data_IF_021754060093
#
_entry.id   IF_021754060093
#
_cell.length_a   1.000
_cell.length_b   1.000
_cell.length_c   1.000
_cell.angle_alpha   90.00
_cell.angle_beta   90.00
_cell.angle_gamma   90.00
#
_symmetry.space_group_name_H-M   'P 1'
#
loop_
_entity.id
_entity.type
_entity.pdbx_description
1 polymer ?
#
# COMPACT_ATOMS: atom_id res chain seq x y z
N UNK A 1 -14.07 -11.01 10.06
CA UNK A 1 -15.24 -10.70 10.62
C UNK A 1 -16.07 -8.97 9.93
N UNK A 2 -17.04 -9.03 9.84
CA UNK A 2 -17.85 -7.89 9.47
C UNK A 2 -17.66 -6.70 10.26
N UNK A 3 -17.71 -5.55 9.46
CA UNK A 3 -17.05 -4.23 10.20
C UNK A 3 -18.06 -3.92 11.27
N UNK A 4 -19.57 -4.01 10.97
CA UNK A 4 -20.73 -3.77 12.04
C UNK A 4 -20.31 -4.82 13.36
N UNK A 5 -20.33 -5.82 13.39
CA UNK A 5 -19.33 -6.57 14.36
C UNK A 5 -18.48 -6.12 15.12
N UNK A 6 -17.05 -5.58 14.39
CA UNK A 6 -16.07 -5.16 14.81
C UNK A 6 -16.37 -3.94 15.77
N UNK A 7 -17.14 -3.09 15.27
CA UNK A 7 -17.32 -1.94 15.77
C UNK A 7 -18.44 -2.13 17.20
N UNK A 8 -19.16 -3.02 17.50
CA UNK A 8 -20.00 -3.50 18.42
C UNK A 8 -19.31 -4.03 19.34
N UNK A 9 -18.06 -4.80 19.05
CA UNK A 9 -17.00 -5.40 20.30
C UNK A 9 -15.95 -4.50 20.20
N UNK A 10 -15.41 -3.64 19.27
CA UNK A 10 -14.58 -2.05 19.99
C UNK A 10 -15.09 -1.50 20.87
N UNK A 11 -16.31 -1.41 21.08
CA UNK A 11 -16.65 -0.44 21.64
C UNK A 11 -16.31 -0.67 23.39
N UNK A 12 -16.39 -2.63 23.78
CA UNK A 12 -16.46 -2.75 25.04
C UNK A 12 -14.77 -2.92 25.08
N UNK A 13 -14.27 -3.67 24.25
CA UNK A 13 -12.20 -3.36 24.00
C UNK A 13 -11.85 -2.13 24.30
N UNK A 14 -12.67 -0.58 23.70
CA UNK A 14 -11.81 0.42 24.62
C UNK A 14 -11.78 0.72 25.77
N UNK A 15 -12.82 0.77 26.01
CA UNK A 15 -13.10 0.49 27.90
C UNK A 15 -12.02 -0.44 28.71
N UNK A 16 -11.64 -1.53 28.01
CA UNK A 16 -10.38 -2.53 28.48
C UNK A 16 -9.27 -1.82 28.02
N UNK A 17 -8.79 -0.86 27.43
CA UNK A 17 -7.64 -0.87 26.43
C UNK A 17 -7.34 0.41 27.40
N UNK A 18 -5.73 0.23 27.71
CA UNK A 18 -4.62 0.61 28.66
C UNK A 18 -3.34 1.06 27.57
N UNK A 19 -3.67 1.06 26.50
CA UNK A 19 -1.92 0.88 25.67
C UNK A 19 -1.94 2.60 25.04
N UNK A 20 -0.60 2.92 24.94
CA UNK A 20 -0.53 4.34 24.43
C UNK A 20 -0.63 4.58 23.03
N UNK A 21 -0.76 3.28 22.41
CA UNK A 21 -1.38 4.06 20.97
C UNK A 21 -2.73 3.15 20.24
N UNK A 22 -3.84 3.73 20.61
CA UNK A 22 -4.87 3.12 20.21
C UNK A 22 -5.16 2.12 18.93
N UNK A 23 -4.55 2.92 17.90
CA UNK A 23 -4.60 2.67 16.21
C UNK A 23 -3.84 1.40 16.23
N UNK A 24 -2.78 0.88 16.78
CA UNK A 24 -1.81 0.29 16.74
C UNK A 24 -2.47 -1.24 17.33
N UNK A 25 -2.82 -0.94 19.01
CA UNK A 25 -4.00 -1.59 19.39
C UNK A 25 -5.10 -2.43 18.67
N UNK A 26 -5.88 -1.34 18.16
CA UNK A 26 -7.23 -1.92 17.22
C UNK A 26 -6.65 -2.41 16.05
N UNK A 27 -5.64 -2.41 15.51
CA UNK A 27 -4.99 -2.96 14.13
C UNK A 27 -4.71 -4.29 14.72
N UNK A 28 -4.16 -4.71 15.74
CA UNK A 28 -3.64 -6.02 16.56
C UNK A 28 -4.84 -6.38 17.03
N UNK A 29 -5.67 -6.22 17.44
CA UNK A 29 -6.80 -7.05 18.44
C UNK A 29 -7.55 -7.60 16.75
N UNK A 30 -7.91 -6.57 15.85
CA UNK A 30 -8.87 -7.08 15.02
C UNK A 30 -8.37 -7.50 13.65
N UNK A 31 -6.88 -7.38 13.61
CA UNK A 31 -6.56 -7.68 12.11
C UNK A 31 -7.01 -7.18 10.91
N UNK A 32 -6.63 -5.13 10.84
CA UNK A 32 -7.20 -4.25 10.36
C UNK A 32 -6.29 -3.47 9.98
N UNK A 33 -6.11 -2.98 8.86
CA UNK A 33 -5.13 -1.78 8.44
C UNK A 33 -5.43 -0.62 9.14
N UNK A 34 -4.44 0.07 9.53
CA UNK A 34 -4.31 1.76 9.75
C UNK A 34 -5.41 2.29 9.64
N UNK A 35 -5.47 2.73 8.58
CA UNK A 35 -6.68 3.64 7.67
C UNK A 35 -7.54 2.94 8.20
N UNK A 36 -8.42 1.84 7.99
CA UNK A 36 -9.75 1.23 8.82
C UNK A 36 -9.68 1.69 10.42
N UNK A 37 -8.75 1.17 11.05
CA UNK A 37 -8.82 1.66 12.17
C UNK A 37 -8.95 2.72 12.74
N UNK A 38 -8.31 3.89 11.97
CA UNK A 38 -8.49 5.75 12.38
C UNK A 38 -9.84 5.32 11.91
N UNK A 39 -10.15 5.44 11.01
CA UNK A 39 -12.04 5.61 10.32
C UNK A 39 -12.88 5.17 11.49
N UNK A 40 -12.57 3.63 12.09
CA UNK A 40 -13.95 3.08 12.44
C UNK A 40 -13.64 4.00 14.11
N UNK A 41 -12.22 4.34 14.65
CA UNK A 41 -12.12 4.97 16.38
C UNK A 41 -12.61 6.08 15.76
N UNK A 42 -12.38 6.92 14.92
CA UNK A 42 -13.16 8.33 14.73
C UNK A 42 -14.34 8.10 14.55
N UNK A 43 -15.17 6.90 14.37
CA UNK A 43 -16.43 6.85 14.35
C UNK A 43 -16.87 6.55 15.86
N UNK A 44 -15.91 5.86 16.46
CA UNK A 44 -16.38 5.14 18.04
C UNK A 44 -16.22 6.45 18.99
N UNK A 45 -15.60 8.27 17.91
CA UNK A 45 -15.66 9.51 19.34
C UNK A 45 -14.34 9.58 19.74
N UNK A 46 -12.78 8.73 19.43
CA UNK A 46 -12.22 8.84 19.82
C UNK A 46 -11.11 9.59 19.10
N UNK A 47 -10.75 10.37 19.58
CA UNK A 47 -9.76 11.65 19.84
C UNK A 47 -8.50 11.04 19.57
N UNK A 48 -8.30 11.26 17.55
CA UNK A 48 -6.90 10.79 17.27
C UNK A 48 -5.99 12.16 16.57
N UNK A 49 -4.91 12.23 17.32
CA UNK A 49 -3.89 13.17 16.89
C UNK A 49 -4.12 13.55 15.10
N UNK A 50 -4.42 14.36 15.00
CA UNK A 50 -4.08 14.57 13.20
C UNK A 50 -2.76 14.52 13.08
N UNK A 51 -1.49 15.12 13.75
CA UNK A 51 -0.33 14.68 13.01
C UNK A 51 0.39 13.92 13.27
N UNK A 52 -0.14 12.59 13.85
CA UNK A 52 0.09 11.12 13.79
C UNK A 52 -0.69 10.61 12.62
N UNK A 53 -1.38 10.55 12.43
CA UNK A 53 -2.21 10.23 11.08
C UNK A 53 -1.53 10.73 10.14
N UNK A 54 -1.16 12.31 9.93
CA UNK A 54 -0.47 12.68 8.51
C UNK A 54 0.71 12.54 8.01
N UNK A 55 1.77 11.96 9.61
CA UNK A 55 2.62 11.05 9.72
C UNK A 55 2.87 10.18 8.46
N UNK A 56 1.54 9.10 9.13
CA UNK A 56 1.58 7.80 8.71
C UNK A 56 1.44 7.86 7.07
N UNK A 57 0.32 8.60 7.47
CA UNK A 57 -0.04 8.83 5.55
C UNK A 57 1.23 8.97 4.48
N UNK A 58 2.32 9.90 5.07
CA UNK A 58 3.75 10.06 4.65
C UNK A 58 4.43 8.98 4.47
N UNK A 59 4.52 8.09 5.72
CA UNK A 59 5.83 7.41 6.02
C UNK A 59 5.32 5.89 5.28
N UNK A 60 3.85 5.56 4.65
CA UNK A 60 3.36 4.42 4.06
C UNK A 60 3.90 4.51 2.71
N UNK A 61 3.94 5.12 1.49
CA UNK A 61 4.66 4.81 0.34
C UNK A 61 5.99 4.64 0.74
N UNK A 62 6.94 4.98 1.62
CA UNK A 62 8.25 4.62 1.76
C UNK A 62 8.66 2.58 1.77
N UNK A 63 7.42 2.66 2.61
CA UNK A 63 7.42 0.84 3.26
C UNK A 63 6.97 0.38 1.83
N UNK A 64 6.17 0.44 1.55
CA UNK A 64 5.62 -0.09 0.28
C UNK A 64 6.70 -0.13 -0.43
N UNK A 65 7.40 1.16 -0.85
CA UNK A 65 8.45 0.74 -2.24
C UNK A 65 9.52 0.47 -1.48
N UNK A 66 9.98 0.17 -0.25
CA UNK A 66 10.71 -0.31 0.21
C UNK A 66 10.84 -1.99 0.44
N UNK A 67 9.46 -2.49 0.61
CA UNK A 67 9.44 -3.74 0.03
C UNK A 67 9.33 -4.34 -0.94
N UNK A 68 8.91 -3.43 -1.95
CA UNK A 68 9.21 -3.66 -3.66
C UNK A 68 10.52 -4.20 -3.93
N UNK A 69 11.41 -2.57 -3.46
CA UNK A 69 12.99 -2.85 -3.56
C UNK A 69 13.09 -4.24 -3.00
N UNK A 70 12.72 -4.13 -1.95
CA UNK A 70 13.44 -5.84 -1.46
C UNK A 70 12.76 -7.06 -2.27
N UNK A 71 11.78 -7.01 -2.53
CA UNK A 71 10.75 -7.82 -3.78
C UNK A 71 11.69 -8.13 -5.29
N UNK A 72 12.11 -6.99 -5.64
CA UNK A 72 12.87 -7.03 -6.69
C UNK A 72 14.01 -7.09 -6.32
N UNK A 73 14.89 -7.37 -5.70
CA UNK A 73 16.12 -7.40 -5.06
C UNK A 73 16.36 -9.05 -4.81
N UNK A 74 15.23 -9.64 -4.00
CA UNK A 74 14.78 -11.31 -3.58
C UNK A 74 14.75 -11.75 -4.74
N UNK A 75 13.85 -11.17 -5.89
CA UNK A 75 13.44 -11.86 -6.74
C UNK A 75 14.32 -11.96 -8.13
N UNK A 76 15.33 -12.97 -8.05
CA UNK A 76 15.98 -13.73 -9.02
C UNK A 76 15.01 -13.47 -10.08
N UNK A 77 15.99 -13.02 -11.34
CA UNK A 77 15.54 -13.20 -13.22
C UNK A 77 14.40 -14.29 -13.05
N UNK A 78 13.63 -14.32 -13.92
CA UNK A 78 12.48 -15.66 -14.40
C UNK A 78 11.51 -15.61 -12.95
N UNK A 79 10.75 -14.49 -13.01
CA UNK A 79 8.84 -14.65 -13.03
C UNK A 79 8.52 -14.64 -14.80
N UNK A 80 7.85 -15.28 -15.74
CA UNK A 80 7.75 -15.28 -16.70
C UNK A 80 6.15 -13.93 -17.02
N UNK A 81 5.30 -13.78 -15.79
CA UNK A 81 4.99 -12.33 -16.17
C UNK A 81 4.50 -11.83 -14.55
N UNK A 82 5.50 -10.80 -14.53
CA UNK A 82 5.46 -10.03 -13.10
C UNK A 82 4.19 -8.49 -13.72
N UNK A 83 3.10 -8.33 -12.89
CA UNK A 83 2.18 -7.43 -13.16
C UNK A 83 2.50 -6.50 -13.26
N UNK A 84 3.56 -5.65 -12.60
CA UNK A 84 4.11 -4.10 -12.73
C UNK A 84 4.74 -4.07 -14.29
N UNK A 85 4.81 -4.88 -15.72
CA UNK A 85 5.08 -4.70 -16.85
C UNK A 85 4.20 -3.81 -17.32
N UNK A 86 2.87 -4.06 -16.71
CA UNK A 86 1.45 -3.82 -17.57
C UNK A 86 1.10 -2.25 -16.77
N UNK A 87 1.53 -2.19 -15.20
CA UNK A 87 1.48 -0.56 -14.22
C UNK A 87 2.49 -0.15 -15.06
N UNK A 88 3.85 -0.31 -15.85
CA UNK A 88 4.88 0.73 -16.04
C UNK A 88 4.58 1.05 -17.70
N UNK A 89 4.40 0.03 -18.10
CA UNK A 89 3.19 0.55 -20.01
C UNK A 89 2.12 1.30 -19.55
N UNK A 90 1.32 0.94 -18.57
CA UNK A 90 0.05 2.26 -18.78
C UNK A 90 0.64 3.72 -17.60
N UNK A 91 1.32 3.60 -17.41
CA UNK A 91 2.37 4.55 -16.44
C UNK A 91 2.60 5.65 -17.58
N UNK A 92 3.62 4.79 -18.75
CA UNK A 92 4.34 5.85 -19.40
C UNK A 92 2.88 5.88 -20.73
N UNK A 93 2.15 5.25 -20.89
CA UNK A 93 1.06 5.53 -21.84
C UNK A 93 0.07 6.67 -21.39
N UNK A 94 -0.31 6.93 -20.28
CA UNK A 94 -0.77 8.07 -19.02
C UNK A 94 0.20 9.20 -19.27
N UNK A 95 1.36 8.84 -19.10
CA UNK A 95 2.45 10.72 -19.20
C UNK A 95 2.53 10.54 -20.27
N UNK A 96 2.49 10.31 -21.90
CA UNK A 96 2.50 10.63 -23.06
C UNK A 96 4.10 10.29 -23.07
N UNK A 97 4.69 9.27 -22.76
CA UNK A 97 5.83 9.35 -23.09
C UNK A 97 6.46 7.92 -23.64
N UNK A 98 5.86 8.11 -24.89
CA UNK A 98 6.02 7.12 -26.32
C UNK A 98 7.45 6.51 -26.20
N UNK A 99 8.31 6.90 -25.95
CA UNK A 99 9.68 6.87 -26.35
C UNK A 99 10.27 5.65 -24.83
N UNK A 100 9.37 5.62 -23.84
CA UNK A 100 9.70 4.43 -22.95
C UNK A 100 8.89 3.86 -22.98
N UNK A 101 7.57 3.73 -23.71
CA UNK A 101 6.80 2.91 -24.12
C UNK A 101 7.16 2.13 -25.33
N UNK A 102 7.71 2.24 -26.46
CA UNK A 102 8.40 1.91 -27.17
C UNK A 102 9.77 1.06 -26.85
N UNK A 103 10.53 1.33 -25.76
CA UNK A 103 11.61 1.07 -25.30
C UNK A 103 11.19 -0.59 -24.70
N UNK A 104 10.10 -0.39 -23.50
CA UNK A 104 9.14 -1.92 -23.56
C UNK A 104 8.89 -2.29 -24.48
N UNK A 105 8.38 -1.94 -25.76
CA UNK A 105 7.75 -2.99 -26.37
C UNK A 105 9.02 -3.66 -27.19
N UNK A 106 9.68 -2.95 -27.73
CA UNK A 106 11.03 -3.66 -28.04
C UNK A 106 11.77 -4.50 -27.31
N UNK A 107 11.95 -4.47 -25.97
CA UNK A 107 12.65 -5.12 -24.88
C UNK A 107 11.73 -7.00 -24.88
N UNK A 108 10.32 -6.74 -24.78
CA UNK A 108 9.66 -7.69 -24.63
C UNK A 108 9.94 -8.50 -25.79
N UNK A 109 9.47 -8.14 -27.53
CA UNK A 109 9.79 -8.39 -28.84
C UNK A 109 11.12 -8.76 -28.87
N UNK A 110 12.26 -8.64 -28.24
CA UNK A 110 13.36 -8.86 -28.61
C UNK A 110 14.11 -7.74 -29.74
N UNK A 111 13.38 -7.10 -30.27
CA UNK A 111 14.25 -5.98 -31.23
C UNK A 111 15.38 -5.21 -30.54
N UNK A 112 16.33 -5.03 -31.26
CA UNK A 112 16.56 -3.21 -30.89
C UNK A 112 16.47 -2.63 -31.41
N UNK A 113 16.34 -1.53 -30.84
CA UNK A 113 15.82 0.02 -31.16
C UNK A 113 16.68 0.65 -32.31
N UNK A 114 17.66 0.63 -31.94
CA UNK A 114 18.97 1.28 -33.04
C UNK A 114 19.45 0.53 -34.16
N UNK A 115 18.81 -0.35 -34.72
CA UNK A 115 18.88 -1.07 -36.28
C UNK A 115 17.97 -0.02 -37.03
N UNK A 116 18.43 0.95 -37.84
CA UNK A 116 17.82 1.54 -38.68
C UNK A 116 18.38 3.09 -39.12
#
# INVERSE_FOLDING_TARGET
MARSARLQSAVSWLQQFKGKNVVRGYCRQFGVDWRCAAIELSQLGVALDPDYLNQREQSEPQVINTRRQRRLACAGENSPHDPVEYVSMLDAYLAEDFAALYAMECKRDGIDPGSG
#
